data_IF_190413234273
#
_entry.id   IF_190413234273
#
_cell.length_a   1.000
_cell.length_b   1.000
_cell.length_c   1.000
_cell.angle_alpha   90.00
_cell.angle_beta   90.00
_cell.angle_gamma   90.00
#
_symmetry.space_group_name_H-M   'P 1'
#
loop_
_entity.id
_entity.type
_entity.pdbx_description
1 polymer ?
#
# COMPACT_ATOMS: atom_id res chain seq x y z
N UNK A 1 5.16 -7.37 -34.25
CA UNK A 1 5.04 -8.33 -33.75
C UNK A 1 4.47 -8.22 -32.35
N UNK A 2 3.49 -8.30 -32.22
CA UNK A 2 3.06 -8.27 -30.60
C UNK A 2 3.07 -9.57 -29.74
N UNK A 3 3.82 -9.80 -29.20
CA UNK A 3 3.65 -11.46 -28.37
C UNK A 3 2.81 -10.73 -27.08
N UNK A 4 2.02 -11.61 -27.30
CA UNK A 4 0.92 -12.06 -26.67
C UNK A 4 1.33 -12.33 -24.71
N UNK A 5 1.40 -11.57 -23.92
CA UNK A 5 1.27 -12.18 -22.95
C UNK A 5 0.77 -12.61 -22.51
N UNK A 6 1.51 -13.85 -22.09
CA UNK A 6 0.82 -15.53 -21.46
C UNK A 6 0.58 -14.99 -20.33
N UNK A 7 -0.37 -14.64 -19.81
CA UNK A 7 -1.05 -14.41 -18.95
C UNK A 7 -0.97 -15.72 -17.90
N UNK A 8 -0.15 -15.71 -16.73
CA UNK A 8 -0.26 -17.02 -16.19
C UNK A 8 -1.35 -17.29 -15.48
N UNK A 9 -1.57 -18.41 -15.28
CA UNK A 9 -2.76 -19.03 -14.44
C UNK A 9 -2.81 -18.31 -13.26
N UNK A 10 -1.78 -18.39 -12.22
CA UNK A 10 -1.99 -17.38 -10.82
C UNK A 10 -1.72 -16.39 -11.16
N UNK A 11 -1.23 -15.66 -11.84
CA UNK A 11 -1.52 -13.99 -12.40
C UNK A 11 -2.93 -13.44 -12.71
N UNK A 12 -3.54 -14.15 -13.11
CA UNK A 12 -5.41 -14.43 -13.39
C UNK A 12 -6.08 -14.29 -12.05
N UNK A 13 -5.37 -15.37 -11.21
CA UNK A 13 -5.86 -15.55 -9.75
C UNK A 13 -5.87 -14.49 -9.00
N UNK A 14 -4.63 -13.84 -8.95
CA UNK A 14 -4.45 -12.45 -8.89
C UNK A 14 -5.17 -11.30 -8.72
N UNK A 15 -5.83 -11.01 -9.96
CA UNK A 15 -6.76 -10.51 -10.62
C UNK A 15 -7.60 -10.77 -10.76
N UNK A 16 -8.29 -11.52 -9.99
CA UNK A 16 -9.31 -12.17 -9.45
C UNK A 16 -9.78 -11.31 -8.09
N UNK A 17 -8.61 -11.90 -7.16
CA UNK A 17 -8.16 -11.86 -5.72
C UNK A 17 -8.69 -10.14 -5.51
N UNK A 18 -7.84 -9.68 -6.09
CA UNK A 18 -8.15 -8.07 -6.38
C UNK A 18 -9.48 -6.94 -7.11
N UNK A 19 -10.18 -8.14 -8.02
CA UNK A 19 -11.69 -7.25 -7.80
C UNK A 19 -12.35 -8.00 -6.88
N UNK A 20 -12.20 -9.18 -5.83
CA UNK A 20 -13.02 -9.10 -5.00
C UNK A 20 -12.83 -8.55 -3.92
N UNK A 21 -11.38 -7.72 -3.52
CA UNK A 21 -11.14 -6.63 -2.37
C UNK A 21 -11.82 -6.03 -2.73
N UNK A 22 -12.02 -5.19 -3.89
CA UNK A 22 -12.56 -3.73 -4.47
C UNK A 22 -13.96 -3.97 -4.38
N UNK A 23 -14.58 -5.24 -5.05
CA UNK A 23 -16.17 -5.60 -5.17
C UNK A 23 -16.95 -5.78 -3.86
N UNK A 24 -15.92 -6.57 -2.97
CA UNK A 24 -16.77 -7.48 -2.14
C UNK A 24 -15.94 -6.49 -0.61
N UNK A 25 -15.07 -6.55 -0.28
CA UNK A 25 -14.11 -6.45 0.84
C UNK A 25 -14.15 -4.79 1.30
N UNK A 26 -14.60 -3.72 -0.30
CA UNK A 26 -14.38 -2.32 -0.55
C UNK A 26 -13.62 -2.20 0.14
N UNK A 27 -12.35 -2.52 0.29
CA UNK A 27 -10.91 -2.16 0.32
C UNK A 27 -10.31 -0.74 -0.34
N UNK A 28 -9.48 0.19 0.35
CA UNK A 28 -8.92 1.13 0.13
C UNK A 28 -8.08 0.75 -1.72
N UNK A 29 -7.85 1.42 -2.59
CA UNK A 29 -7.35 1.20 -3.55
C UNK A 29 -5.94 1.39 -3.12
N UNK A 30 -5.18 2.01 -2.26
CA UNK A 30 -3.96 1.48 -2.08
C UNK A 30 -3.19 0.50 -1.75
N UNK A 31 -4.44 -0.18 -0.52
CA UNK A 31 -4.35 -1.48 -0.11
C UNK A 31 -4.46 -2.67 -1.50
N UNK A 32 -5.09 -2.54 -2.38
CA UNK A 32 -5.27 -3.25 -3.58
C UNK A 32 -4.16 -3.42 -4.41
N UNK A 33 -3.76 -2.41 -4.42
CA UNK A 33 -2.43 -1.33 -5.70
C UNK A 33 -1.24 -2.06 -4.78
N UNK A 34 -0.95 -2.49 -3.33
CA UNK A 34 0.19 -2.51 -2.23
C UNK A 34 -0.01 -4.12 -2.46
N UNK A 35 -1.65 -5.00 -2.35
CA UNK A 35 -1.54 -6.23 -2.37
C UNK A 35 -0.82 -6.85 -3.63
N UNK A 36 -1.71 -6.13 -4.80
CA UNK A 36 -1.46 -6.47 -6.12
C UNK A 36 0.17 -6.47 -6.64
N UNK A 37 0.62 -5.37 -5.60
CA UNK A 37 2.26 -5.18 -6.46
C UNK A 37 3.14 -6.57 -5.82
N UNK A 38 2.66 -7.02 -4.24
CA UNK A 38 3.38 -7.70 -3.57
C UNK A 38 2.89 -9.22 -3.89
N UNK A 39 1.88 -9.79 -4.82
CA UNK A 39 1.10 -10.95 -4.89
C UNK A 39 1.82 -11.47 -6.56
N UNK A 40 2.28 -10.22 -7.16
CA UNK A 40 2.57 -10.43 -8.49
C UNK A 40 4.42 -10.29 -8.53
N UNK A 41 4.89 -10.12 -7.26
CA UNK A 41 6.61 -10.17 -7.57
C UNK A 41 6.56 -12.18 -7.07
N UNK A 42 5.65 -12.63 -5.87
CA UNK A 42 5.37 -13.77 -5.73
C UNK A 42 4.99 -14.86 -6.41
N UNK A 43 4.10 -14.55 -7.75
CA UNK A 43 3.96 -14.85 -8.97
C UNK A 43 5.47 -15.05 -9.93
N UNK A 44 6.16 -13.90 -10.08
CA UNK A 44 7.05 -14.01 -11.09
C UNK A 44 8.50 -14.77 -10.22
N UNK A 45 8.09 -15.15 -9.21
CA UNK A 45 9.18 -15.58 -7.81
C UNK A 45 8.95 -17.30 -8.26
N UNK A 46 7.29 -17.54 -8.08
CA UNK A 46 7.57 -18.84 -8.58
C UNK A 46 7.73 -19.59 -10.02
N UNK A 47 7.48 -18.39 -11.10
CA UNK A 47 7.74 -19.23 -12.52
C UNK A 47 8.79 -19.18 -12.58
N UNK A 48 9.66 -18.25 -12.22
CA UNK A 48 11.65 -18.64 -12.53
C UNK A 48 11.76 -19.95 -11.82
N UNK A 49 10.70 -20.71 -10.71
CA UNK A 49 10.79 -21.93 -10.05
C UNK A 49 10.33 -22.99 -11.09
N UNK A 50 9.49 -22.93 -12.24
CA UNK A 50 8.38 -23.32 -12.85
C UNK A 50 7.58 -23.70 -12.42
N UNK A 51 7.05 -23.16 -11.09
CA UNK A 51 5.60 -23.27 -9.86
C UNK A 51 4.72 -22.08 -11.43
N UNK A 52 3.58 -22.68 -12.14
CA UNK A 52 2.59 -22.24 -12.73
C UNK A 52 1.66 -21.74 -12.15
N UNK A 53 1.02 -22.57 -10.45
CA UNK A 53 -0.07 -21.90 -10.27
C UNK A 53 -0.29 -22.50 -9.04
N UNK A 54 -1.07 -22.20 -8.40
CA UNK A 54 -0.96 -21.79 -6.84
C UNK A 54 -1.61 -23.00 -6.38
N UNK A 55 -2.28 -24.10 -6.88
CA UNK A 55 -2.04 -25.30 -6.65
C UNK A 55 -1.19 -26.41 -6.06
N UNK A 56 0.11 -25.37 -6.75
CA UNK A 56 1.27 -26.39 -6.70
C UNK A 56 2.59 -26.24 -5.98
N UNK A 57 1.99 -24.66 -5.41
CA UNK A 57 2.71 -23.64 -4.35
C UNK A 57 2.73 -24.78 -3.01
N UNK A 58 3.84 -24.58 -2.57
CA UNK A 58 4.12 -25.45 -1.26
C UNK A 58 4.55 -24.07 0.02
N UNK A 59 4.38 -24.31 1.18
CA UNK A 59 4.76 -23.84 2.22
C UNK A 59 6.65 -23.57 2.04
N UNK A 60 7.42 -24.59 1.60
CA UNK A 60 8.44 -24.47 1.30
C UNK A 60 8.50 -23.17 0.19
N UNK A 61 8.10 -23.27 -0.77
CA UNK A 61 8.28 -22.32 -1.91
C UNK A 61 7.97 -20.66 -1.33
N UNK A 62 7.12 -20.39 -0.58
CA UNK A 62 6.75 -19.36 0.25
C UNK A 62 7.76 -18.92 1.45
N UNK A 63 7.99 -20.17 1.71
CA UNK A 63 9.13 -19.60 2.84
C UNK A 63 10.46 -19.16 1.87
N UNK A 64 10.90 -20.12 0.75
CA UNK A 64 12.03 -19.65 -0.11
C UNK A 64 11.69 -17.96 -0.17
N UNK A 65 10.43 -17.53 -0.88
CA UNK A 65 10.53 -16.35 -1.31
C UNK A 65 10.62 -15.47 0.14
N UNK A 66 10.32 -15.50 0.85
CA UNK A 66 10.01 -14.63 2.58
C UNK A 66 11.60 -14.48 2.82
N UNK A 67 12.56 -15.41 2.17
CA UNK A 67 13.91 -15.66 2.81
C UNK A 67 14.62 -14.62 1.78
N UNK A 68 14.23 -14.67 0.45
CA UNK A 68 15.18 -13.69 -0.55
C UNK A 68 14.54 -12.36 -0.01
N UNK A 69 12.84 -11.62 0.45
CA UNK A 69 13.13 -10.41 0.89
C UNK A 69 13.72 -10.35 2.23
N UNK A 70 14.10 -11.04 2.77
CA UNK A 70 14.98 -10.89 3.87
C UNK A 70 16.53 -11.08 3.43
N UNK A 71 16.87 -11.24 2.91
CA UNK A 71 18.22 -11.25 2.23
C UNK A 71 18.40 -10.03 1.33
N UNK A 72 17.60 -9.66 0.41
CA UNK A 72 17.38 -7.90 0.15
C UNK A 72 17.59 -6.83 1.31
N UNK A 73 17.46 -7.10 2.36
CA UNK A 73 17.45 -6.06 3.42
C UNK A 73 16.03 -5.52 3.45
N UNK A 74 14.97 -5.86 3.02
CA UNK A 74 13.56 -4.69 3.23
C UNK A 74 13.14 -4.47 4.32
N UNK A 75 13.03 -3.42 4.99
CA UNK A 75 12.28 -3.10 6.15
C UNK A 75 11.45 -4.33 6.73
N UNK A 76 11.22 -4.54 7.91
CA UNK A 76 10.41 -6.02 8.61
C UNK A 76 9.23 -5.44 8.21
N UNK A 77 8.53 -4.00 7.86
CA UNK A 77 6.98 -3.43 7.65
C UNK A 77 6.85 -4.28 6.73
N UNK A 78 7.85 -3.69 5.16
CA UNK A 78 7.32 -4.29 4.24
C UNK A 78 7.32 -5.87 3.86
N UNK A 79 7.94 -6.86 4.61
CA UNK A 79 8.39 -8.07 4.47
C UNK A 79 6.72 -8.10 5.14
N UNK A 80 6.82 -7.95 6.40
CA UNK A 80 5.10 -8.51 7.20
C UNK A 80 3.91 -8.26 6.36
N UNK A 81 4.03 -6.87 5.65
CA UNK A 81 3.23 -6.56 4.41
C UNK A 81 2.37 -7.99 3.32
N UNK A 82 3.85 -8.05 2.73
CA UNK A 82 4.08 -9.15 1.77
C UNK A 82 3.38 -10.54 2.43
N UNK A 83 4.02 -10.68 3.57
CA UNK A 83 3.54 -12.29 4.02
C UNK A 83 1.99 -12.07 4.51
N UNK A 84 1.54 -10.77 4.58
CA UNK A 84 0.27 -10.79 5.02
C UNK A 84 -0.66 -10.44 3.75
N UNK A 85 -0.23 -9.97 2.71
CA UNK A 85 -1.06 -10.15 1.29
C UNK A 85 -0.64 -11.55 0.90
N UNK A 86 0.21 -11.90 0.94
CA UNK A 86 0.21 -13.51 0.85
C UNK A 86 -0.61 -14.54 1.66
N UNK A 87 -0.94 -14.30 3.23
CA UNK A 87 -1.81 -15.37 3.70
C UNK A 87 -3.42 -14.96 3.14
N UNK A 88 -3.47 -13.66 2.98
CA UNK A 88 -5.15 -13.04 2.42
C UNK A 88 -5.55 -13.51 1.12
N UNK A 89 -4.50 -13.75 0.25
CA UNK A 89 -4.52 -14.23 -0.91
C UNK A 89 -4.96 -15.62 -1.11
N UNK A 90 -4.22 -16.81 -0.55
CA UNK A 90 -4.16 -18.24 -0.18
C UNK A 90 -5.22 -18.57 0.73
N UNK A 91 -5.79 -17.52 1.40
CA UNK A 91 -7.22 -17.94 2.26
C UNK A 91 -8.01 -17.44 1.41
N UNK A 92 -8.22 -16.28 0.66
CA UNK A 92 -9.04 -16.43 -0.56
C UNK A 92 -9.22 -17.67 -1.46
N UNK A 93 -8.63 -18.21 -2.15
CA UNK A 93 -8.40 -19.11 -2.91
C UNK A 93 -8.88 -20.92 -2.07
N UNK A 94 -8.47 -20.61 -0.91
CA UNK A 94 -8.70 -21.63 -0.10
C UNK A 94 -10.34 -21.63 -0.03
N UNK A 95 -10.84 -20.36 0.61
CA UNK A 95 -12.50 -20.10 0.69
C UNK A 95 -13.25 -20.11 -0.68
N UNK A 96 -12.73 -19.98 -1.85
CA UNK A 96 -13.14 -20.07 -3.20
C UNK A 96 -12.61 -21.62 -3.73
N UNK A 97 -12.71 -22.51 -2.85
CA UNK A 97 -12.55 -23.94 -3.47
C UNK A 97 -11.59 -23.91 -4.73
N UNK A 98 -10.06 -22.83 -4.73
CA UNK A 98 -9.66 -22.91 -6.12
C UNK A 98 -8.46 -24.09 -5.64
N UNK A 99 -7.95 -23.76 -4.62
CA UNK A 99 -6.60 -24.90 -3.64
C UNK A 99 -7.35 -25.44 -2.78
N UNK A 100 -7.02 -27.07 -2.48
CA UNK A 100 -7.06 -27.53 -1.30
C UNK A 100 -6.52 -27.48 0.39
N UNK A 101 -5.59 -27.21 0.32
CA UNK A 101 -4.47 -26.73 1.17
C UNK A 101 -3.64 -25.57 1.04
N UNK A 102 -3.85 -24.36 1.99
CA UNK A 102 -3.23 -22.88 2.52
C UNK A 102 -2.09 -23.40 2.50
N UNK A 103 -1.40 -23.17 1.62
CA UNK A 103 0.29 -22.99 2.03
C UNK A 103 0.68 -22.30 2.42
N UNK A 104 0.29 -21.12 3.06
CA UNK A 104 0.45 -19.74 3.37
C UNK A 104 0.06 -19.64 5.18
N UNK A 105 -0.66 -20.69 5.33
CA UNK A 105 -1.24 -20.61 7.13
C UNK A 105 0.05 -20.46 8.18
N UNK A 106 0.83 -21.16 7.71
CA UNK A 106 2.51 -21.26 9.26
C UNK A 106 3.07 -20.19 8.54
N UNK A 107 3.27 -19.09 7.69
CA UNK A 107 3.88 -18.34 7.98
C UNK A 107 3.63 -17.23 8.54
N UNK A 108 5.07 -16.66 9.37
CA UNK A 108 4.90 -15.47 10.35
C UNK A 108 6.06 -14.51 10.26
N UNK A 109 5.31 -13.71 10.65
CA UNK A 109 5.34 -12.50 10.00
C UNK A 109 6.83 -12.24 10.69
N UNK A 110 7.38 -11.01 10.93
CA UNK A 110 8.85 -10.77 11.56
C UNK A 110 7.80 -9.18 12.47
N UNK A 111 8.46 -9.82 14.04
CA UNK A 111 8.24 -8.72 14.69
C UNK A 111 8.51 -7.52 14.11
N UNK A 112 7.81 -6.50 14.01
CA UNK A 112 7.70 -4.77 14.07
C UNK A 112 8.38 -4.24 15.67
N UNK A 113 8.81 -3.71 15.70
CA UNK A 113 9.97 -2.73 16.34
C UNK A 113 8.94 -1.47 16.19
N UNK A 114 8.47 -1.09 17.31
CA UNK A 114 7.38 0.21 17.27
C UNK A 114 8.23 1.21 17.66
N UNK A 115 8.71 2.26 16.51
CA UNK A 115 9.92 3.11 17.00
C UNK A 115 8.71 4.44 17.26
N UNK A 116 8.98 5.13 18.38
CA UNK A 116 8.56 6.37 18.60
C UNK A 116 8.78 7.31 17.05
N UNK A 117 7.64 8.00 16.68
CA UNK A 117 7.90 8.99 15.25
C UNK A 117 8.86 9.98 16.32
N UNK A 118 9.55 10.40 15.15
CA UNK A 118 10.14 11.40 15.41
C UNK A 118 9.53 12.88 16.12
N UNK A 119 9.55 13.54 16.76
CA UNK A 119 8.28 15.02 16.68
C UNK A 119 9.45 16.02 16.48
N UNK A 120 8.69 17.21 15.25
CA UNK A 120 9.46 18.08 15.26
C UNK A 120 9.44 18.99 16.20
N UNK A 121 10.41 19.74 16.84
CA UNK A 121 10.42 20.59 17.41
C UNK A 121 9.74 22.04 17.18
N UNK A 122 9.01 23.23 17.87
CA UNK A 122 8.22 24.38 17.70
C UNK A 122 9.57 25.49 16.39
N UNK A 123 10.94 25.45 16.82
CA UNK A 123 11.70 26.02 16.14
C UNK A 123 12.18 24.87 14.98
N UNK A 124 12.16 23.76 14.93
CA UNK A 124 12.10 22.90 13.27
C UNK A 124 10.99 23.13 12.69
N UNK A 125 9.81 23.49 13.27
CA UNK A 125 8.73 23.45 12.04
C UNK A 125 8.63 25.12 11.80
N UNK A 126 8.61 25.91 12.66
CA UNK A 126 8.90 28.06 12.16
C UNK A 126 9.81 27.62 10.98
N UNK A 127 10.99 27.28 11.22
CA UNK A 127 12.24 26.88 10.14
C UNK A 127 11.54 26.35 9.02
N UNK A 128 11.14 25.19 8.85
CA UNK A 128 10.25 24.25 7.88
C UNK A 128 9.82 25.67 6.95
N UNK A 129 8.39 26.21 7.53
CA UNK A 129 7.30 26.40 7.25
C UNK A 129 7.71 28.52 6.58
N UNK A 130 9.05 28.72 7.22
CA UNK A 130 10.02 29.51 6.47
C UNK A 130 10.48 29.84 5.17
N UNK A 131 11.23 28.29 5.24
CA UNK A 131 11.86 27.85 3.51
C UNK A 131 10.90 28.28 2.46
N UNK A 132 9.65 28.11 3.06
CA UNK A 132 8.57 28.58 1.70
C UNK A 132 8.06 30.01 1.43
N UNK A 133 9.08 31.25 1.12
CA UNK A 133 8.95 32.26 1.27
C UNK A 133 9.24 33.25 0.09
N UNK A 134 8.97 32.32 -1.09
CA UNK A 134 9.13 32.91 -2.21
C UNK A 134 7.75 33.68 -2.84
N UNK A 135 8.00 34.96 -3.78
CA UNK A 135 6.58 35.20 -4.46
C UNK A 135 5.98 34.98 -5.57
N UNK A 136 6.88 33.75 -6.06
CA UNK A 136 6.29 32.56 -7.22
C UNK A 136 5.13 32.40 -6.85
N UNK A 137 3.99 32.00 -7.71
CA UNK A 137 2.94 30.89 -7.53
C UNK A 137 2.90 29.88 -7.25
N UNK A 138 4.14 28.98 -7.47
CA UNK A 138 4.66 27.70 -6.70
C UNK A 138 4.85 27.56 -5.08
N UNK A 139 5.66 28.96 -5.13
CA UNK A 139 6.47 29.42 -3.39
C UNK A 139 4.99 29.21 -2.54
N UNK A 140 4.01 30.31 -3.12
CA UNK A 140 2.74 30.84 -2.31
C UNK A 140 1.58 29.65 -2.27
N UNK A 141 1.63 28.59 -2.89
CA UNK A 141 0.70 27.26 -3.06
C UNK A 141 1.83 26.49 -2.15
N UNK A 142 2.73 26.93 -2.33
CA UNK A 142 3.62 25.72 -1.21
C UNK A 142 3.82 25.65 0.28
N UNK A 143 3.38 27.30 0.21
CA UNK A 143 3.83 27.71 1.71
C UNK A 143 1.87 27.83 2.39
N UNK A 144 1.11 28.10 1.46
CA UNK A 144 -0.29 27.54 1.75
C UNK A 144 -0.43 25.98 2.52
N UNK A 145 0.22 25.16 1.55
CA UNK A 145 -0.27 23.48 1.72
C UNK A 145 0.52 23.55 3.20
N UNK A 146 2.00 24.15 3.08
CA UNK A 146 2.49 23.91 4.56
C UNK A 146 1.46 24.35 5.87
N UNK A 147 1.23 25.63 5.89
CA UNK A 147 0.93 26.28 6.68
C UNK A 147 -0.54 25.61 7.15
N UNK A 148 -1.65 25.06 6.24
CA UNK A 148 -2.74 24.63 6.18
C UNK A 148 -2.47 22.76 6.93
N UNK A 149 -1.43 22.37 6.69
CA UNK A 149 -0.91 20.76 7.04
C UNK A 149 -0.98 20.91 8.83
N UNK A 150 -0.22 21.90 9.08
CA UNK A 150 0.40 22.26 10.56
C UNK A 150 -0.95 23.13 11.29
N UNK A 151 -1.64 23.42 10.71
CA UNK A 151 -2.86 24.56 11.70
C UNK A 151 -4.04 23.44 11.67
N UNK A 152 -3.88 22.21 10.62
CA UNK A 152 -5.42 21.76 10.71
C UNK A 152 -5.07 19.60 11.27
N UNK A 153 -3.98 19.44 10.80
CA UNK A 153 -3.40 17.94 11.05
C UNK A 153 -4.02 17.17 9.41
N UNK A 154 -4.27 17.83 8.75
CA UNK A 154 -4.94 16.79 7.88
C UNK A 154 -3.91 16.60 7.03
N UNK A 155 -4.27 14.90 6.61
CA UNK A 155 -3.28 14.23 5.34
C UNK A 155 -3.12 14.77 4.01
N UNK A 156 -1.88 14.36 3.56
CA UNK A 156 -1.97 15.15 2.48
C UNK A 156 -2.57 14.65 1.41
N UNK A 157 -3.21 13.07 1.28
CA UNK A 157 -4.02 13.32 0.34
C UNK A 157 -5.64 13.92 0.54
N UNK A 158 -5.47 14.29 1.76
CA UNK A 158 -7.12 14.65 1.92
C UNK A 158 -6.86 16.58 1.78
N UNK A 159 -5.34 17.15 1.89
CA UNK A 159 -5.33 18.08 1.33
C UNK A 159 -5.20 18.40 -0.26
N UNK A 160 -4.31 17.23 -1.11
CA UNK A 160 -4.88 17.43 -2.42
C UNK A 160 -6.03 17.24 -2.92
N UNK A 161 -7.09 16.77 -2.15
CA UNK A 161 -8.74 16.43 -2.71
C UNK A 161 -9.46 17.83 -2.38
N UNK A 162 -8.72 19.00 -1.59
CA UNK A 162 -9.36 20.08 -1.31
C UNK A 162 -9.90 20.98 -2.18
N UNK A 163 -11.63 21.07 -1.96
CA UNK A 163 -11.84 22.09 -3.15
C UNK A 163 -12.44 23.31 -2.48
N UNK A 164 -12.01 24.87 -3.39
CA UNK A 164 -12.33 26.25 -2.84
C UNK A 164 -14.05 25.72 -2.24
N UNK A 165 -14.79 24.99 -2.35
CA UNK A 165 -16.47 24.47 -1.67
C UNK A 165 -16.08 24.61 -0.16
N UNK A 166 -14.86 23.29 0.15
CA UNK A 166 -14.45 22.84 1.39
C UNK A 166 -13.66 24.11 2.36
N UNK A 167 -13.75 24.89 2.21
CA UNK A 167 -12.65 26.00 2.87
C UNK A 167 -14.10 27.28 3.14
N UNK A 168 -14.07 27.60 4.24
CA UNK A 168 -14.84 28.58 4.52
C UNK A 168 -13.90 29.85 4.82
N UNK A 169 -13.44 30.60 4.92
CA UNK A 169 -12.49 31.86 5.04
C UNK A 169 -12.97 32.72 6.02
N UNK A 170 -14.24 32.71 6.39
CA UNK A 170 -14.99 33.61 6.96
C UNK A 170 -15.20 32.68 8.20
N UNK A 171 -15.25 32.04 8.48
CA UNK A 171 -15.50 31.31 9.61
C UNK A 171 -14.18 30.29 10.23
N UNK A 172 -13.13 30.69 9.29
CA UNK A 172 -12.05 29.97 9.64
C UNK A 172 -12.20 28.50 10.02
N UNK A 173 -12.64 28.09 8.88
CA UNK A 173 -12.46 26.39 9.27
C UNK A 173 -12.70 25.66 7.68
N UNK A 174 -12.06 24.38 7.85
CA UNK A 174 -12.07 23.61 6.64
C UNK A 174 -13.14 22.45 6.75
N UNK A 175 -13.57 21.65 5.89
CA UNK A 175 -14.89 20.40 5.67
C UNK A 175 -13.71 19.37 5.09
N UNK A 176 -13.13 18.45 5.44
CA UNK A 176 -12.70 16.95 4.93
C UNK A 176 -13.74 16.15 5.12
N UNK A 177 -14.36 15.78 4.15
CA UNK A 177 -15.07 14.79 3.45
C UNK A 177 -14.38 13.34 3.64
N UNK A 178 -15.02 12.20 3.66
CA UNK A 178 -14.50 11.05 3.92
C UNK A 178 -14.53 10.60 1.76
N UNK A 179 -14.70 11.09 0.67
CA UNK A 179 -14.36 11.05 -0.06
C UNK A 179 -12.85 11.47 -0.53
N UNK A 180 -12.57 12.11 0.03
CA UNK A 180 -10.88 13.08 0.45
C UNK A 180 -10.08 11.64 0.65
N UNK A 181 -10.85 10.26 0.95
CA UNK A 181 -9.62 9.61 2.09
C UNK A 181 -9.26 8.21 0.62
N UNK A 182 -9.44 8.72 -0.35
CA UNK A 182 -9.04 7.68 -1.03
C UNK A 182 -7.53 7.65 -2.00
#
# INVERSE_FOLDING_TARGET
MYIGRVTFLMEREVQEYISYLHNVKHTSNNTEMSYKRDLLKVCHFMQERGINSATAVKEQDLKAYIHVLEEQKLAAATVSRNIASIKAFFLYLFSEGKIQNDAALCLKAPKIEKKMPEILTMGEVSALLEQANGDSPKEIRDKAMLELLYATGIRVSELIGLKLSDVNLKLSFLFCTEQNRQ
#
